data_IF_282995737890
#
_entry.id   IF_282995737890
#
_cell.length_a   1.000
_cell.length_b   1.000
_cell.length_c   1.000
_cell.angle_alpha   90.00
_cell.angle_beta   90.00
_cell.angle_gamma   90.00
#
_symmetry.space_group_name_H-M   'P 1'
#
loop_
_entity.id
_entity.type
_entity.pdbx_description
1 polymer ?
#
# COMPACT_ATOMS: atom_id res chain seq x y z
N UNK A 1 24.49 -13.16 -16.79
CA UNK A 1 22.98 -13.20 -17.08
C UNK A 1 22.58 -12.27 -15.84
N UNK A 2 21.76 -11.50 -16.41
CA UNK A 2 20.07 -11.12 -15.56
C UNK A 2 19.13 -11.75 -15.04
N UNK A 3 19.17 -11.61 -13.80
CA UNK A 3 17.98 -12.19 -12.93
C UNK A 3 17.32 -11.85 -13.44
N UNK A 4 15.80 -12.80 -14.19
CA UNK A 4 14.46 -12.29 -14.79
C UNK A 4 13.48 -12.13 -13.89
N UNK A 5 13.96 -11.58 -12.34
CA UNK A 5 12.94 -11.95 -11.20
C UNK A 5 12.28 -10.06 -10.98
N UNK A 6 11.55 -10.46 -10.82
CA UNK A 6 10.73 -9.03 -10.57
C UNK A 6 9.93 -8.82 -8.97
N UNK A 7 9.98 -7.62 -8.23
CA UNK A 7 9.46 -7.43 -6.90
C UNK A 7 8.34 -6.86 -7.41
N UNK A 8 7.06 -7.62 -6.82
CA UNK A 8 5.94 -7.52 -6.41
C UNK A 8 5.97 -6.53 -5.27
N UNK A 9 4.93 -4.83 -5.51
CA UNK A 9 4.24 -3.94 -3.96
C UNK A 9 3.05 -4.55 -4.38
N UNK A 10 2.17 -4.04 -3.00
CA UNK A 10 1.37 -3.74 -2.69
C UNK A 10 0.80 -2.29 -2.92
N UNK A 11 -0.64 -2.40 -3.78
CA UNK A 11 -0.59 -0.63 -4.13
C UNK A 11 -2.34 -0.51 -3.92
N UNK A 12 -2.66 0.80 -3.96
CA UNK A 12 -4.03 1.11 -4.03
C UNK A 12 -4.36 1.97 -5.53
N UNK A 13 -4.99 1.05 -5.82
CA UNK A 13 -6.38 1.88 -6.82
C UNK A 13 -6.86 2.77 -6.62
N UNK A 14 -6.93 4.02 -7.45
CA UNK A 14 -8.32 5.18 -7.24
C UNK A 14 -8.77 5.79 -8.81
N UNK A 15 -9.93 6.09 -8.57
CA UNK A 15 -9.68 7.26 -10.41
C UNK A 15 -9.72 8.33 -9.70
N UNK A 16 -9.24 9.56 -10.24
CA UNK A 16 -9.08 11.07 -10.34
C UNK A 16 -10.54 11.05 -10.66
N UNK A 17 -10.71 11.88 -10.18
CA UNK A 17 -12.76 12.38 -9.81
C UNK A 17 -12.36 13.98 -11.04
N UNK A 18 -10.85 14.58 -10.81
CA UNK A 18 -11.05 15.83 -12.15
C UNK A 18 -10.83 15.28 -13.28
N UNK A 19 -10.23 14.21 -13.84
CA UNK A 19 -10.03 13.70 -15.56
C UNK A 19 -10.14 12.45 -15.68
N UNK A 20 -10.98 11.58 -14.16
CA UNK A 20 -11.61 10.45 -14.80
C UNK A 20 -10.50 9.04 -15.25
N UNK A 21 -9.03 9.52 -14.63
CA UNK A 21 -8.39 8.22 -15.21
C UNK A 21 -8.14 7.24 -13.52
N UNK A 22 -8.03 6.18 -13.92
CA UNK A 22 -7.77 5.26 -12.90
C UNK A 22 -5.86 5.45 -12.78
N UNK A 23 -5.79 5.29 -11.21
CA UNK A 23 -4.59 5.91 -10.59
C UNK A 23 -3.86 4.63 -9.79
N UNK A 24 -2.99 4.49 -9.25
CA UNK A 24 -2.12 3.75 -8.45
C UNK A 24 -1.07 4.39 -7.87
N UNK A 25 -1.49 4.04 -6.68
CA UNK A 25 -0.38 4.42 -5.30
C UNK A 25 0.02 3.54 -4.27
N UNK A 26 1.76 3.35 -4.57
CA UNK A 26 2.22 2.79 -3.50
C UNK A 26 1.67 2.16 -2.28
N UNK A 27 1.77 1.07 -1.49
CA UNK A 27 1.20 1.06 -0.13
C UNK A 27 2.70 2.03 0.83
N UNK A 28 2.54 2.87 1.67
CA UNK A 28 3.36 2.76 2.40
C UNK A 28 3.82 1.75 3.23
N UNK A 29 5.46 1.32 3.36
CA UNK A 29 5.71 0.09 3.78
C UNK A 29 6.32 0.97 5.31
N UNK A 30 5.81 0.98 6.82
CA UNK A 30 6.55 1.63 7.68
C UNK A 30 7.60 0.62 7.86
N UNK A 31 8.81 1.53 8.50
CA UNK A 31 9.53 0.63 8.97
C UNK A 31 9.39 0.14 10.13
N UNK A 32 9.44 -1.17 10.28
CA UNK A 32 9.44 -2.00 11.68
C UNK A 32 10.57 -2.83 12.52
N UNK A 33 10.92 -2.81 13.79
CA UNK A 33 11.57 -3.44 14.10
C UNK A 33 11.39 -5.26 13.92
N UNK A 34 12.27 -5.64 14.17
CA UNK A 34 12.13 -7.08 13.65
C UNK A 34 11.15 -7.58 15.24
N UNK A 35 11.22 -7.04 16.19
CA UNK A 35 10.34 -7.12 17.66
C UNK A 35 9.10 -6.53 17.08
N UNK A 36 8.67 -5.17 16.46
CA UNK A 36 7.50 -4.78 16.38
C UNK A 36 6.79 -5.70 15.26
N UNK A 37 7.54 -6.25 14.21
CA UNK A 37 6.97 -7.13 13.23
C UNK A 37 6.58 -8.62 13.80
N UNK A 38 7.06 -9.20 15.25
CA UNK A 38 6.32 -10.35 15.52
C UNK A 38 5.18 -10.07 16.54
N UNK A 39 5.38 -8.76 16.94
CA UNK A 39 4.26 -8.76 18.03
C UNK A 39 2.93 -8.38 17.07
N UNK A 40 3.02 -7.51 15.88
CA UNK A 40 2.12 -7.45 14.54
C UNK A 40 1.18 -9.34 14.35
N UNK A 41 2.54 -9.67 13.94
CA UNK A 41 2.34 -11.12 13.28
C UNK A 41 1.11 -11.73 14.53
N UNK A 42 1.77 -11.56 15.82
CA UNK A 42 1.22 -12.70 17.02
C UNK A 42 -0.32 -12.01 17.19
N UNK A 43 -0.41 -10.47 17.48
CA UNK A 43 -1.78 -9.92 17.33
C UNK A 43 -2.49 -9.94 16.08
N UNK A 44 -2.18 -10.48 15.21
CA UNK A 44 -2.77 -10.89 13.76
C UNK A 44 -3.17 -12.17 13.69
N UNK A 45 -2.85 -13.22 14.63
CA UNK A 45 -2.30 -14.54 14.51
C UNK A 45 -2.19 -15.13 12.89
N UNK A 46 -0.93 -13.92 12.56
CA UNK A 46 -0.08 -14.58 11.29
C UNK A 46 0.65 -15.38 11.84
N UNK A 47 0.93 -16.38 10.70
CA UNK A 47 1.58 -17.63 11.04
C UNK A 47 3.00 -17.85 10.71
N UNK A 48 4.23 -18.62 11.06
CA UNK A 48 5.42 -18.01 10.42
C UNK A 48 5.91 -18.44 8.99
N UNK A 49 4.93 -19.35 8.69
CA UNK A 49 4.93 -19.77 6.89
C UNK A 49 4.03 -18.63 6.04
N UNK A 50 3.30 -17.96 6.60
CA UNK A 50 2.55 -17.01 5.78
C UNK A 50 3.20 -15.88 5.23
N UNK A 51 3.40 -15.75 4.17
CA UNK A 51 4.26 -14.34 3.31
C UNK A 51 3.08 -13.15 2.96
N UNK A 52 3.76 -12.46 3.82
CA UNK A 52 3.07 -10.67 3.50
C UNK A 52 3.96 -9.43 4.08
N UNK A 53 3.51 -8.98 4.03
CA UNK A 53 3.81 -6.87 4.57
C UNK A 53 2.80 -6.38 5.08
N UNK A 54 3.03 -6.16 6.45
CA UNK A 54 2.28 -4.82 6.50
C UNK A 54 2.38 -3.93 6.34
N UNK A 55 1.58 -2.69 5.61
CA UNK A 55 1.26 -1.77 4.74
C UNK A 55 0.48 -0.77 4.89
N UNK A 56 0.47 0.30 5.26
CA UNK A 56 -0.43 1.60 5.36
C UNK A 56 -0.90 2.19 4.04
N UNK A 57 -2.38 2.55 3.53
CA UNK A 57 -2.56 3.59 3.02
C UNK A 57 -2.10 4.41 3.14
N UNK A 58 -1.68 5.53 2.12
CA UNK A 58 -1.07 6.77 1.95
C UNK A 58 -2.28 7.98 2.25
N UNK A 59 -2.39 8.85 3.42
CA UNK A 59 -3.25 10.00 3.48
C UNK A 59 -3.81 10.85 2.40
N UNK A 60 -3.09 11.15 1.41
CA UNK A 60 -3.26 11.43 0.22
C UNK A 60 -2.30 11.42 -0.88
N UNK A 61 -2.61 11.69 -1.86
CA UNK A 61 -2.58 11.00 -3.21
C UNK A 61 -2.90 12.21 -4.60
N UNK A 62 -1.65 12.17 -5.36
CA UNK A 62 -1.43 13.18 -6.39
C UNK A 62 -1.89 12.55 -7.91
N UNK A 63 -2.86 12.83 -8.26
CA UNK A 63 -3.03 12.41 -10.06
C UNK A 63 -1.39 12.69 -10.59
N UNK A 64 -1.15 11.81 -11.33
CA UNK A 64 0.32 12.21 -12.54
C UNK A 64 -0.32 13.34 -13.72
N UNK A 65 -1.80 12.74 -13.82
CA UNK A 65 -1.92 13.31 -15.53
C UNK A 65 -2.31 14.68 -15.30
N UNK A 66 -3.08 15.20 -14.40
CA UNK A 66 -3.75 16.63 -14.04
C UNK A 66 -2.92 17.58 -12.78
N UNK A 67 -2.69 16.81 -12.04
CA UNK A 67 -1.79 17.38 -10.70
C UNK A 67 -2.84 17.68 -9.35
N UNK A 68 -3.90 17.42 -9.63
CA UNK A 68 -5.11 17.10 -8.46
C UNK A 68 -4.51 16.69 -7.34
N UNK A 69 -5.10 16.59 -6.33
CA UNK A 69 -4.17 16.23 -4.47
C UNK A 69 -5.78 15.68 -4.15
N UNK A 70 -6.02 14.69 -3.36
CA UNK A 70 -6.98 14.16 -2.59
C UNK A 70 -6.57 13.51 -1.65
N UNK A 71 -7.44 13.69 -0.41
CA UNK A 71 -7.43 13.33 0.50
C UNK A 71 -7.85 11.53 0.67
N UNK A 72 -7.47 10.66 1.30
CA UNK A 72 -7.64 9.36 0.87
C UNK A 72 -8.57 8.94 2.07
N UNK A 73 -9.77 7.99 2.14
CA UNK A 73 -10.26 6.90 3.17
C UNK A 73 -10.43 5.92 2.75
N UNK A 74 -10.49 4.91 4.16
CA UNK A 74 -10.59 3.10 3.25
C UNK A 74 -12.00 3.54 3.18
N UNK A 75 -11.99 2.33 2.10
CA UNK A 75 -13.45 1.75 1.30
C UNK A 75 -14.46 1.31 2.52
N UNK A 76 -14.21 0.94 3.66
CA UNK A 76 -15.02 0.93 4.95
C UNK A 76 -15.42 2.00 5.22
N UNK A 77 -14.50 2.86 5.47
CA UNK A 77 -15.23 4.44 5.78
C UNK A 77 -16.28 5.29 5.06
N UNK A 78 -16.94 4.48 3.51
CA UNK A 78 -16.55 4.97 2.14
C UNK A 78 -18.46 4.74 2.27
#
# INVERSE_FOLDING_TARGET
MRDNMVTLRPAYAWDCEECGRENFSRSLIPEFSEEDLQELRDEHGVQPWETGAFVSMPESVKCPHCGAVFGTRHLKDA
#
